data_IF_103443648882
#
_entry.id   IF_103443648882
#
_cell.length_a   1.000
_cell.length_b   1.000
_cell.length_c   1.000
_cell.angle_alpha   90.00
_cell.angle_beta   90.00
_cell.angle_gamma   90.00
#
_symmetry.space_group_name_H-M   'P 1'
#
loop_
_entity.id
_entity.type
_entity.pdbx_description
1 polymer ?
#
# COMPACT_ATOMS: atom_id res chain seq x y z
N UNK A 1 8.87 14.99 12.83
CA UNK A 1 8.28 13.08 12.46
C UNK A 1 8.49 13.07 14.36
N UNK A 2 7.93 12.11 15.01
CA UNK A 2 7.64 11.72 16.04
C UNK A 2 8.14 10.63 16.45
N UNK A 3 8.70 9.69 17.22
CA UNK A 3 9.50 8.65 17.65
C UNK A 3 8.07 7.46 17.73
N UNK A 4 8.02 6.45 17.07
CA UNK A 4 7.16 5.18 17.57
C UNK A 4 7.19 5.01 18.86
N UNK A 5 6.50 5.02 19.60
CA UNK A 5 6.26 4.18 21.18
C UNK A 5 6.19 2.74 20.57
N UNK A 6 7.20 2.33 20.27
CA UNK A 6 7.62 0.41 20.11
C UNK A 6 6.60 -0.70 21.16
N UNK A 7 6.68 -0.27 22.02
CA UNK A 7 5.69 -0.98 22.71
C UNK A 7 4.37 -0.68 22.57
N UNK A 8 3.75 0.24 22.21
CA UNK A 8 2.27 0.27 22.17
C UNK A 8 2.21 -0.64 20.37
N UNK A 9 3.09 -0.36 19.49
CA UNK A 9 2.69 -1.14 18.46
C UNK A 9 2.12 -2.32 18.16
N UNK A 10 1.47 -2.53 18.14
CA UNK A 10 0.94 -4.08 17.67
C UNK A 10 1.28 -4.95 16.13
N UNK A 11 2.36 -4.95 15.92
CA UNK A 11 2.50 -5.23 14.76
C UNK A 11 2.35 -6.79 14.53
N UNK A 12 1.76 -7.72 15.12
CA UNK A 12 1.64 -9.24 15.40
C UNK A 12 -0.39 -8.82 14.70
N UNK A 13 -0.83 -8.48 15.77
CA UNK A 13 -2.06 -8.73 15.27
C UNK A 13 -2.47 -7.63 14.19
N UNK A 14 -1.77 -6.35 13.95
CA UNK A 14 -1.85 -5.87 12.75
C UNK A 14 -1.70 -6.57 11.51
N UNK A 15 -0.37 -7.36 11.45
CA UNK A 15 -0.12 -8.27 10.27
C UNK A 15 -1.49 -9.40 10.23
N UNK A 16 -1.80 -10.22 11.87
CA UNK A 16 -3.00 -10.93 11.28
C UNK A 16 -3.93 -10.67 10.68
N UNK A 17 -4.60 -9.27 11.25
CA UNK A 17 -5.76 -8.10 10.38
C UNK A 17 -5.54 -8.03 9.34
N UNK A 18 -4.46 -7.59 8.47
CA UNK A 18 -4.10 -7.36 7.55
C UNK A 18 -4.39 -9.37 6.12
N UNK A 19 -3.66 -9.67 7.13
CA UNK A 19 -4.05 -11.30 5.83
C UNK A 19 -5.42 -11.44 6.52
N UNK A 20 -6.63 -11.46 7.01
CA UNK A 20 -7.92 -11.90 7.34
C UNK A 20 -8.23 -11.04 6.33
N UNK A 21 -7.89 -9.72 6.33
CA UNK A 21 -8.47 -8.79 5.43
C UNK A 21 -8.42 -9.34 3.60
N UNK A 22 -6.80 -9.68 3.86
CA UNK A 22 -6.81 -9.58 2.10
C UNK A 22 -7.46 -10.84 1.63
N UNK A 23 -7.62 -11.85 2.69
CA UNK A 23 -8.48 -12.99 2.36
C UNK A 23 -10.17 -13.07 2.07
N UNK A 24 -10.72 -11.22 2.23
CA UNK A 24 -11.81 -11.08 1.99
C UNK A 24 -12.38 -11.52 2.90
N UNK A 25 -12.57 -11.30 4.33
CA UNK A 25 -13.03 -11.44 5.93
C UNK A 25 -13.71 -9.84 5.74
N UNK A 26 -14.86 -8.93 6.30
CA UNK A 26 -15.26 -8.82 6.57
C UNK A 26 -14.29 -7.33 7.21
N UNK A 27 -13.57 -6.43 6.99
CA UNK A 27 -12.77 -5.41 7.46
C UNK A 27 -13.00 -5.63 8.94
N UNK A 28 -12.11 -5.22 9.78
CA UNK A 28 -12.43 -4.79 10.96
C UNK A 28 -12.48 -3.34 11.26
N UNK A 29 -12.33 -2.38 12.53
CA UNK A 29 -12.60 -1.20 12.33
C UNK A 29 -11.05 -0.95 12.55
N UNK A 30 -9.62 -1.29 12.27
CA UNK A 30 -8.19 -1.11 12.06
C UNK A 30 -8.12 -1.34 10.63
N UNK A 31 -8.60 -1.89 9.63
CA UNK A 31 -8.47 -1.73 8.56
C UNK A 31 -8.80 -0.09 7.61
N UNK A 32 -7.93 0.64 7.14
CA UNK A 32 -8.12 1.99 6.99
C UNK A 32 -8.44 1.90 5.43
N UNK A 33 -7.50 0.87 4.46
CA UNK A 33 -7.77 0.88 3.10
C UNK A 33 -6.64 -0.18 2.74
N UNK A 34 -7.79 -1.16 1.74
CA UNK A 34 -7.33 -2.34 1.10
C UNK A 34 -7.57 -2.31 -0.65
N UNK A 35 -6.22 -2.93 -1.13
CA UNK A 35 -6.90 -2.95 -2.58
C UNK A 35 -6.10 -4.22 -3.04
N UNK A 36 -6.88 -4.61 -4.03
CA UNK A 36 -6.72 -5.60 -4.99
C UNK A 36 -6.39 -5.78 -6.35
N UNK A 37 -5.39 -6.16 -6.59
CA UNK A 37 -5.52 -6.47 -8.55
C UNK A 37 -5.00 -8.18 -8.34
N UNK A 38 -5.96 -8.51 -8.82
CA UNK A 38 -5.48 -10.22 -9.29
C UNK A 38 -5.58 -10.88 -8.17
N UNK A 39 -4.16 -11.84 -7.94
CA UNK A 39 -3.45 -12.24 -6.83
C UNK A 39 -3.01 -11.64 -5.90
N UNK A 40 -2.70 -9.99 -5.98
CA UNK A 40 -2.04 -9.23 -5.20
C UNK A 40 -2.88 -8.18 -4.26
N UNK A 41 -2.50 -8.04 -3.29
CA UNK A 41 -2.99 -7.08 -2.06
C UNK A 41 -2.33 -6.22 -1.47
N UNK A 42 -2.81 -5.13 -1.13
CA UNK A 42 -2.09 -4.10 -0.31
C UNK A 42 -2.97 -3.47 0.73
N UNK A 43 -2.83 -3.87 1.71
CA UNK A 43 -3.44 -3.44 3.46
C UNK A 43 -3.15 -2.43 3.89
N UNK A 44 -3.69 -1.56 4.57
CA UNK A 44 -3.01 -0.16 5.49
C UNK A 44 -4.06 -0.83 6.18
N UNK A 45 -2.93 -0.93 7.37
CA UNK A 45 -3.82 -1.57 9.28
C UNK A 45 -3.58 -0.58 9.64
N UNK A 46 -4.22 0.29 11.24
CA UNK A 46 -3.47 0.82 12.27
C UNK A 46 -2.78 -0.39 13.49
N UNK A 47 -1.54 0.07 13.54
CA UNK A 47 -0.84 -1.13 14.07
C UNK A 47 -0.45 -0.56 15.57
N UNK A 48 -1.13 0.84 16.13
CA UNK A 48 -1.49 0.96 17.58
C UNK A 48 -2.86 1.23 18.02
N UNK A 49 -2.71 1.76 19.42
CA UNK A 49 -4.63 2.10 19.66
C UNK A 49 -5.04 3.55 19.59
N UNK A 50 -3.62 4.55 19.34
CA UNK A 50 -3.72 5.75 18.92
C UNK A 50 -4.14 6.24 17.91
N UNK A 51 -3.49 4.75 16.78
CA UNK A 51 -4.23 5.28 15.47
C UNK A 51 -2.76 6.31 14.78
N UNK A 52 -1.84 6.21 15.58
CA UNK A 52 -1.03 7.47 14.76
C UNK A 52 -0.05 6.37 13.68
N UNK A 53 0.09 5.32 13.85
CA UNK A 53 1.04 4.34 13.16
C UNK A 53 0.16 3.44 12.40
N UNK A 54 0.25 2.91 10.68
CA UNK A 54 -0.51 1.71 10.29
C UNK A 54 0.66 0.96 9.50
N UNK A 55 0.36 -0.22 9.74
CA UNK A 55 1.25 -1.48 8.77
C UNK A 55 0.55 -1.12 7.29
N UNK A 56 1.40 -0.92 6.33
CA UNK A 56 1.32 -1.24 5.02
C UNK A 56 1.82 -2.98 4.65
N UNK A 57 0.80 -3.92 4.45
CA UNK A 57 1.32 -5.01 4.60
C UNK A 57 0.94 -5.55 3.01
N UNK A 58 1.64 -5.91 2.62
CA UNK A 58 1.55 -6.35 0.84
C UNK A 58 1.81 -8.07 0.55
N UNK A 59 0.95 -8.35 0.13
CA UNK A 59 0.60 -10.13 -0.39
C UNK A 59 0.28 -10.37 -1.47
N UNK A 60 0.94 -11.52 -2.25
CA UNK A 60 0.36 -12.51 -2.70
C UNK A 60 -0.45 -14.06 -2.61
N UNK A 61 -1.62 -14.19 -3.59
CA UNK A 61 -2.03 -15.11 -3.53
C UNK A 61 -0.69 -16.22 -4.06
N UNK A 62 -0.97 -17.52 -3.12
CA UNK A 62 0.14 -18.34 -4.21
C UNK A 62 -0.31 -19.98 -3.94
N UNK A 63 -1.54 -20.12 -4.77
CA UNK A 63 -2.22 -21.25 -5.23
C UNK A 63 -3.41 -21.65 -3.74
N UNK A 64 -3.54 -20.48 -3.55
CA UNK A 64 -4.94 -20.57 -1.84
C UNK A 64 -4.31 -20.03 -0.78
N UNK A 65 -2.91 -19.66 -0.97
CA UNK A 65 -2.28 -19.55 0.25
C UNK A 65 -1.99 -18.04 0.18
N UNK A 66 -2.24 -17.22 1.05
CA UNK A 66 -1.63 -15.59 1.57
C UNK A 66 -0.10 -15.84 1.44
N UNK A 67 0.88 -14.95 1.12
CA UNK A 67 2.34 -15.05 1.29
C UNK A 67 2.66 -13.39 1.77
N UNK A 68 2.92 -13.35 2.42
CA UNK A 68 3.76 -11.86 2.72
C UNK A 68 4.78 -11.41 2.18
N UNK A 69 5.14 -10.74 1.59
CA UNK A 69 6.03 -9.86 0.29
C UNK A 69 7.11 -9.29 1.16
N UNK A 70 6.06 -8.05 1.57
CA UNK A 70 6.45 -7.04 2.55
C UNK A 70 6.05 -6.52 3.58
N UNK A 71 5.95 -5.97 4.78
CA UNK A 71 5.58 -5.18 5.71
C UNK A 71 6.31 -4.00 5.97
N UNK A 72 5.61 -2.78 6.15
CA UNK A 72 6.55 -1.66 6.50
C UNK A 72 5.51 -0.86 7.31
N UNK A 73 5.66 -0.03 8.24
CA UNK A 73 5.30 0.59 9.02
C UNK A 73 5.40 2.50 8.39
N UNK A 74 4.06 2.92 8.41
CA UNK A 74 3.97 4.70 8.15
C UNK A 74 3.35 5.54 9.68
N UNK A 75 4.10 6.62 9.28
CA UNK A 75 3.55 7.48 10.42
C UNK A 75 2.05 8.19 9.60
N UNK A 76 0.78 8.03 10.48
CA UNK A 76 -0.25 8.73 10.39
C UNK A 76 -0.26 9.50 10.77
N UNK A 77 0.66 10.54 11.31
CA UNK A 77 0.33 11.75 11.63
C UNK A 77 1.51 13.02 10.50
N UNK A 78 1.90 12.37 9.65
CA UNK A 78 2.69 13.12 8.61
C UNK A 78 1.64 13.78 7.55
N UNK A 79 1.78 15.01 7.16
CA UNK A 79 1.00 15.42 6.44
C UNK A 79 0.66 15.07 4.85
N UNK A 80 2.18 14.56 4.50
CA UNK A 80 2.26 13.77 3.34
C UNK A 80 3.11 12.07 3.04
N UNK A 81 2.26 11.51 2.71
CA UNK A 81 2.51 10.08 2.67
C UNK A 81 2.80 9.66 1.43
N UNK A 82 4.06 9.25 0.70
CA UNK A 82 3.89 8.48 -0.43
C UNK A 82 5.29 8.06 -0.82
N UNK A 83 4.12 6.03 0.08
CA UNK A 83 5.35 5.25 -0.27
C UNK A 83 5.01 4.11 -1.06
N UNK A 84 6.20 4.42 -1.85
CA UNK A 84 6.33 3.10 -3.19
C UNK A 84 7.00 2.12 -2.69
N UNK A 85 7.03 1.45 -3.80
CA UNK A 85 8.13 0.07 -3.37
C UNK A 85 7.91 -1.18 -4.26
N UNK A 86 8.52 -2.03 -3.88
CA UNK A 86 9.10 -3.15 -4.46
C UNK A 86 9.49 -4.14 -3.62
N UNK A 87 8.57 -5.60 -3.79
CA UNK A 87 8.58 -6.33 -2.52
C UNK A 87 8.63 -7.97 -3.35
N UNK A 88 9.37 -9.03 -2.78
CA UNK A 88 8.83 -10.63 -3.41
C UNK A 88 9.32 -11.18 -2.26
N UNK A 89 8.68 -12.13 -2.21
CA UNK A 89 8.83 -13.27 -1.08
C UNK A 89 10.18 -13.85 -1.21
N UNK A 90 10.83 -14.13 -2.17
CA UNK A 90 12.30 -13.98 -2.18
C UNK A 90 13.20 -13.60 -3.01
N UNK A 91 14.31 -13.10 -2.77
CA UNK A 91 15.31 -11.89 -3.59
C UNK A 91 15.76 -12.46 -4.89
N UNK A 92 15.27 -11.70 -6.10
CA UNK A 92 15.55 -12.32 -7.48
C UNK A 92 14.13 -13.48 -8.17
N UNK A 93 13.60 -13.67 -6.63
CA UNK A 93 12.59 -14.79 -7.35
C UNK A 93 10.78 -13.77 -8.14
N UNK A 94 10.37 -13.95 -9.25
CA UNK A 94 9.21 -13.68 -9.49
C UNK A 94 7.82 -14.05 -8.76
N UNK A 95 6.79 -13.72 -8.73
CA UNK A 95 6.73 -12.62 -8.99
C UNK A 95 6.76 -11.19 -8.05
N UNK A 96 7.53 -10.01 -8.39
CA UNK A 96 7.74 -9.04 -8.08
C UNK A 96 6.66 -8.02 -7.81
N UNK A 97 6.01 -7.72 -6.46
CA UNK A 97 4.76 -7.04 -6.16
C UNK A 97 5.35 -5.34 -5.99
N UNK A 98 4.63 -4.61 -7.06
CA UNK A 98 4.74 -3.00 -6.85
C UNK A 98 3.45 -2.58 -6.15
N UNK A 99 3.76 -1.51 -5.26
CA UNK A 99 2.87 -1.11 -4.46
C UNK A 99 3.00 0.78 -4.33
N UNK A 100 1.59 0.61 -4.13
CA UNK A 100 1.61 2.18 -3.30
C UNK A 100 0.57 2.86 -2.95
N UNK A 101 1.60 3.55 -1.27
CA UNK A 101 0.36 3.94 -0.66
C UNK A 101 0.38 5.94 -0.08
N UNK A 102 -0.61 6.12 -1.01
CA UNK A 102 -0.40 7.86 -1.10
C UNK A 102 -1.63 8.02 -0.13
N UNK A 103 -0.86 9.17 0.04
CA UNK A 103 -2.49 10.22 1.22
C UNK A 103 -1.52 11.52 0.99
N UNK A 104 -2.26 12.64 0.80
CA UNK A 104 -1.89 14.26 0.91
C UNK A 104 -2.46 15.08 0.72
N UNK A 105 -2.25 16.27 1.33
CA UNK A 105 -4.27 17.27 1.56
C UNK A 105 -4.45 17.45 0.08
N UNK A 106 -5.26 17.75 -0.34
CA UNK A 106 -6.12 18.18 -1.65
C UNK A 106 -5.68 17.03 -2.72
N UNK A 107 -5.06 15.97 -2.60
CA UNK A 107 -4.92 14.97 -3.73
C UNK A 107 -5.84 14.34 -3.01
N UNK A 108 -6.79 13.62 -4.64
CA UNK A 108 -7.96 12.84 -4.99
C UNK A 108 -7.42 11.48 -5.43
N UNK A 109 -6.05 12.07 -6.94
CA UNK A 109 -6.53 11.11 -7.87
C UNK A 109 -4.06 10.56 -8.08
N UNK A 110 -4.50 9.51 -7.96
CA UNK A 110 -3.01 9.46 -8.93
C UNK A 110 -3.19 8.69 -10.38
N UNK A 111 -2.23 8.24 -11.10
CA UNK A 111 -1.45 7.54 -11.92
C UNK A 111 -0.44 6.82 -11.85
N UNK A 112 -0.48 5.12 -12.65
CA UNK A 112 0.34 4.41 -12.32
C UNK A 112 0.66 4.08 -13.84
N UNK A 113 1.83 3.77 -14.26
CA UNK A 113 2.40 3.47 -15.75
C UNK A 113 3.40 2.37 -15.82
N UNK A 114 3.31 1.11 -16.02
CA UNK A 114 4.30 0.15 -16.62
C UNK A 114 4.74 0.68 -18.14
N UNK A 115 6.54 0.55 -18.50
CA UNK A 115 7.17 0.99 -19.42
C UNK A 115 6.22 0.28 -20.56
N UNK A 116 6.37 0.89 -21.98
CA UNK A 116 5.42 1.09 -22.87
C UNK A 116 3.89 0.67 -22.47
N UNK A 117 3.27 0.80 -21.54
CA UNK A 117 1.62 0.79 -21.27
C UNK A 117 0.95 2.24 -20.70
N UNK A 118 0.34 2.47 -21.44
CA UNK A 118 -0.67 3.75 -21.22
C UNK A 118 -0.81 3.77 -19.66
N UNK A 119 -0.68 5.19 -19.05
CA UNK A 119 -1.14 5.55 -17.65
C UNK A 119 -2.85 4.82 -17.58
N UNK A 120 -2.49 4.39 -15.83
CA UNK A 120 -4.06 4.00 -15.70
C UNK A 120 -4.15 5.18 -14.42
N UNK A 121 -5.39 5.74 -14.18
CA UNK A 121 -6.05 6.55 -13.14
C UNK A 121 -5.92 5.86 -11.66
N UNK A 122 -5.69 6.15 -10.71
CA UNK A 122 -6.28 5.78 -9.05
C UNK A 122 -6.77 6.66 -8.92
N UNK A 123 -8.02 6.53 -7.49
CA UNK A 123 -8.63 7.48 -7.31
C UNK A 123 -8.54 7.11 -5.54
N UNK A 124 -8.58 7.88 -4.52
CA UNK A 124 -8.53 8.20 -3.29
C UNK A 124 -9.99 7.06 -3.05
N UNK A 125 -9.73 6.69 -1.78
CA UNK A 125 -10.72 5.80 -0.89
C UNK A 125 -11.53 7.16 -0.38
N UNK A 126 -13.08 6.48 0.18
CA UNK A 126 -13.25 7.64 1.24
C UNK A 126 -12.29 7.56 2.83
N UNK A 127 -11.32 7.46 2.95
CA UNK A 127 -10.22 7.29 4.01
C UNK A 127 -9.38 8.41 3.08
N UNK A 128 -9.35 8.83 2.12
CA UNK A 128 -8.35 9.58 1.75
C UNK A 128 -6.89 8.86 1.02
N UNK A 129 -6.66 7.30 0.77
CA UNK A 129 -5.85 6.79 0.77
C UNK A 129 -6.28 6.28 -0.68
N UNK A 130 -4.85 6.62 -1.76
CA UNK A 130 -4.72 5.97 -2.86
C UNK A 130 -3.74 4.62 -2.88
N UNK A 131 -4.86 3.42 -3.17
CA UNK A 131 -3.65 2.41 -2.88
C UNK A 131 -3.65 1.95 -3.97
N UNK A 132 -2.45 1.24 -4.56
CA UNK A 132 -1.90 0.87 -5.81
C UNK A 132 -1.28 -0.49 -5.25
N UNK A 133 -1.36 -1.74 -6.42
CA UNK A 133 -0.69 -2.86 -6.01
C UNK A 133 -0.71 -3.83 -7.46
N UNK A 134 0.49 -3.95 -7.96
CA UNK A 134 0.75 -4.64 -9.18
C UNK A 134 1.52 -5.95 -8.82
N UNK A 135 1.77 -7.46 -9.18
CA UNK A 135 2.02 -8.25 -9.80
C UNK A 135 2.89 -8.01 -11.17
N UNK A 136 4.25 -8.91 -11.27
CA UNK A 136 4.97 -9.15 -12.66
C UNK A 136 5.97 -9.77 -12.02
N UNK A 137 6.26 -10.70 -13.65
CA UNK A 137 7.82 -11.42 -13.29
C UNK A 137 8.91 -10.40 -13.91
N UNK A 138 8.47 -9.13 -14.38
CA UNK A 138 9.48 -8.37 -14.97
C UNK A 138 10.16 -7.99 -13.66
N UNK A 139 11.27 -7.16 -13.70
CA UNK A 139 12.51 -6.11 -13.07
C UNK A 139 11.87 -4.71 -13.48
N UNK A 140 11.13 -4.32 -14.01
CA UNK A 140 11.07 -2.81 -14.32
C UNK A 140 10.17 -2.71 -13.41
N UNK A 141 10.60 -1.41 -12.74
CA UNK A 141 9.45 -0.26 -11.80
C UNK A 141 8.41 0.33 -12.56
N UNK A 142 6.96 0.30 -12.00
CA UNK A 142 6.13 1.33 -12.83
C UNK A 142 6.46 2.69 -12.13
N UNK A 143 6.16 3.41 -13.10
CA UNK A 143 6.22 5.11 -12.89
C UNK A 143 4.70 5.38 -12.17
N UNK A 144 5.23 6.15 -11.03
CA UNK A 144 3.76 6.81 -10.31
C UNK A 144 3.72 8.22 -10.44
N UNK A 145 2.30 8.76 -10.30
CA UNK A 145 2.53 10.53 -10.54
C UNK A 145 1.16 10.39 -9.82
N UNK A 146 1.47 11.76 -8.90
CA UNK A 146 0.19 12.58 -7.86
C UNK A 146 -0.60 14.00 -9.07
N UNK A 147 -2.05 14.14 -9.17
CA UNK A 147 -2.31 15.44 -9.29
C UNK A 147 -2.32 16.31 -8.37
N UNK A 148 -1.67 17.53 -8.44
CA UNK A 148 -2.13 18.46 -7.27
C UNK A 148 -3.00 19.20 -7.24
N UNK A 149 -3.35 19.71 -6.43
CA UNK A 149 -4.94 20.41 -6.42
C UNK A 149 -4.92 21.94 -7.65
N UNK A 150 -3.82 22.04 -8.06
CA UNK A 150 -4.00 22.91 -9.45
C UNK A 150 -4.00 22.38 -10.65
N UNK A 151 -3.76 20.92 -10.71
CA UNK A 151 -4.48 20.09 -11.81
C UNK A 151 -2.80 19.26 -12.83
N UNK A 152 -1.82 20.10 -11.70
CA UNK A 152 -0.41 19.58 -12.49
C UNK A 152 -0.41 18.08 -11.90
N UNK A 153 0.24 18.12 -12.98
CA UNK A 153 1.01 15.98 -12.46
C UNK A 153 2.63 16.15 -11.87
N UNK A 154 2.86 15.27 -10.89
CA UNK A 154 3.99 15.67 -10.03
C UNK A 154 4.26 14.17 -9.94
N UNK A 155 5.63 13.53 -10.14
CA UNK A 155 5.94 12.61 -10.05
C UNK A 155 6.39 12.03 -8.46
N UNK A 156 6.21 11.08 -8.11
CA UNK A 156 6.50 10.17 -6.88
C UNK A 156 7.89 9.52 -7.65
N UNK A 157 8.77 9.29 -6.06
CA UNK A 157 10.15 8.94 -6.51
C UNK A 157 10.08 7.49 -6.91
#
# INVERSE_FOLDING_TARGET
MMEPAWDEIDLVGARECARTAADGAPPDGRVIALRHHGRASVVLVRADPHGDWALVYVCTDRAGVRVEDSSALLDLTAEHTFQVGSAAARYGQPPRLHFAAIRSPGVTTARTRWPGKPWRILTADPDRWILDVLATDDFEAPAYEFEAPDGTWHRIG
#
